data_IF_161197155325
#
_entry.id   IF_161197155325
#
_cell.length_a   1.000
_cell.length_b   1.000
_cell.length_c   1.000
_cell.angle_alpha   90.00
_cell.angle_beta   90.00
_cell.angle_gamma   90.00
#
_symmetry.space_group_name_H-M   'P 1'
#
loop_
_entity.id
_entity.type
_entity.pdbx_description
1 polymer ?
#
# COMPACT_ATOMS: atom_id res chain seq x y z
N UNK A 1 -9.61 38.45 31.42
CA UNK A 1 -9.41 37.79 30.04
C UNK A 1 -8.10 37.29 30.65
N UNK A 2 -8.21 35.62 30.30
CA UNK A 2 -6.80 34.14 30.23
C UNK A 2 -6.92 34.63 29.14
N UNK A 3 -5.74 35.14 28.37
CA UNK A 3 -4.83 34.24 27.14
C UNK A 3 -4.32 33.03 27.06
N UNK A 4 -5.01 31.86 26.89
CA UNK A 4 -4.08 30.58 26.30
C UNK A 4 -4.53 30.35 25.44
N UNK A 5 -4.51 30.64 24.42
CA UNK A 5 -3.88 30.24 22.73
C UNK A 5 -2.32 29.87 22.20
N UNK A 6 -1.92 29.64 23.12
CA UNK A 6 -0.52 29.07 22.20
C UNK A 6 -0.07 27.78 22.64
N UNK A 7 -0.75 26.92 21.51
CA UNK A 7 0.10 25.79 21.45
C UNK A 7 1.44 25.94 20.98
N UNK A 8 2.25 25.68 22.03
CA UNK A 8 3.56 25.63 21.80
C UNK A 8 4.20 24.77 20.34
N UNK A 9 4.74 25.63 19.65
CA UNK A 9 4.97 25.16 17.93
C UNK A 9 5.77 24.08 18.09
N UNK A 10 6.17 23.72 17.18
CA UNK A 10 7.48 22.66 17.33
C UNK A 10 8.93 23.32 17.06
N UNK A 11 9.59 22.32 17.55
CA UNK A 11 11.02 23.07 17.84
C UNK A 11 11.98 22.51 16.18
N UNK A 12 12.61 23.70 15.83
CA UNK A 12 13.10 23.47 14.66
C UNK A 12 13.76 22.07 14.47
N UNK A 13 14.00 21.47 15.55
CA UNK A 13 14.60 19.82 15.16
C UNK A 13 13.61 19.13 15.10
N UNK A 14 12.59 19.16 15.84
CA UNK A 14 11.07 18.24 15.32
C UNK A 14 10.67 18.64 14.15
N UNK A 15 10.64 19.60 13.59
CA UNK A 15 10.33 20.56 11.96
C UNK A 15 11.36 19.17 11.82
N UNK A 16 12.72 19.66 11.35
CA UNK A 16 13.41 18.66 10.57
C UNK A 16 12.99 17.44 10.32
N UNK A 17 13.29 17.04 11.86
CA UNK A 17 12.55 15.42 11.45
C UNK A 17 11.35 14.98 10.39
N UNK A 18 10.45 15.49 10.89
CA UNK A 18 9.24 15.42 10.53
C UNK A 18 9.73 15.84 8.70
N UNK A 19 9.97 16.92 8.41
CA UNK A 19 10.32 16.81 7.10
C UNK A 19 11.52 15.85 6.50
N UNK A 20 12.15 15.25 7.06
CA UNK A 20 13.10 14.17 7.03
C UNK A 20 11.76 12.78 6.41
N UNK A 21 10.81 13.01 7.57
CA UNK A 21 9.86 11.83 7.33
C UNK A 21 9.21 11.70 5.91
N UNK A 22 8.72 13.17 5.71
CA UNK A 22 7.51 13.25 4.58
C UNK A 22 8.43 13.25 3.50
N UNK A 23 9.66 13.70 3.10
CA UNK A 23 10.41 13.53 1.77
C UNK A 23 10.72 11.69 1.76
N UNK A 24 10.88 11.31 2.82
CA UNK A 24 11.36 9.91 2.65
C UNK A 24 10.11 8.72 2.12
N UNK A 25 8.99 9.25 2.68
CA UNK A 25 7.44 9.13 2.08
C UNK A 25 7.18 9.55 1.06
N UNK A 26 7.37 10.60 0.49
CA UNK A 26 6.99 10.91 -1.21
C UNK A 26 7.67 10.43 -1.73
N UNK A 27 9.13 9.80 -1.72
CA UNK A 27 10.05 9.11 -2.48
C UNK A 27 9.73 7.95 -2.40
N UNK A 28 9.34 7.18 -1.65
CA UNK A 28 9.00 6.20 -1.56
C UNK A 28 7.23 5.83 -2.39
N UNK A 29 6.03 6.77 -2.40
CA UNK A 29 5.29 6.88 -3.23
C UNK A 29 5.28 6.99 -4.52
N UNK A 30 6.55 7.77 -5.12
CA UNK A 30 6.84 8.44 -6.47
C UNK A 30 7.49 6.64 -7.09
N UNK A 31 8.45 6.45 -6.22
CA UNK A 31 8.66 4.89 -6.56
C UNK A 31 7.73 3.63 -7.14
N UNK A 32 6.66 3.93 -6.48
CA UNK A 32 5.75 2.50 -6.25
C UNK A 32 4.67 3.51 -7.31
N UNK A 33 4.76 4.98 -8.00
CA UNK A 33 3.69 5.17 -8.82
C UNK A 33 4.69 5.06 -9.63
N UNK A 34 5.86 5.32 -10.24
CA UNK A 34 6.60 5.08 -11.23
C UNK A 34 6.57 3.57 -11.79
N UNK A 35 6.50 2.72 -11.00
CA UNK A 35 6.08 1.06 -11.30
C UNK A 35 5.29 0.83 -11.90
N UNK A 36 4.19 1.22 -11.53
CA UNK A 36 2.80 1.11 -11.48
C UNK A 36 2.66 1.74 -13.23
N UNK A 37 3.07 3.09 -13.29
CA UNK A 37 3.06 3.67 -14.45
C UNK A 37 3.73 2.96 -15.23
N UNK A 38 4.90 2.37 -15.58
CA UNK A 38 5.67 1.45 -15.99
C UNK A 38 4.79 0.12 -16.72
N UNK A 39 4.55 -0.35 -15.97
CA UNK A 39 3.77 -1.74 -16.11
C UNK A 39 2.25 -1.28 -16.67
N UNK A 40 1.91 -0.23 -16.80
CA UNK A 40 0.76 -0.18 -17.24
C UNK A 40 1.13 0.75 -18.73
N UNK A 41 1.88 1.00 -18.99
CA UNK A 41 2.76 1.46 -20.22
C UNK A 41 3.30 -0.26 -21.04
N UNK A 42 3.31 -1.11 -20.42
CA UNK A 42 3.75 -2.48 -20.70
C UNK A 42 2.44 -3.53 -21.38
N UNK A 43 1.44 -3.03 -20.28
CA UNK A 43 0.49 -3.92 -20.55
C UNK A 43 -0.59 -3.25 -22.10
N UNK A 44 -0.35 -1.87 -21.87
CA UNK A 44 -0.64 -1.28 -23.11
C UNK A 44 0.09 -1.69 -24.41
N UNK A 45 1.35 -1.99 -24.21
CA UNK A 45 2.18 -1.89 -25.68
C UNK A 45 1.74 -3.55 -25.95
N UNK A 46 1.63 -4.48 -24.90
CA UNK A 46 1.49 -5.98 -25.08
C UNK A 46 -0.11 -6.04 -26.08
N UNK A 47 -1.00 -5.26 -25.81
CA UNK A 47 -2.71 -5.20 -25.99
C UNK A 47 -2.56 -4.69 -27.87
N UNK A 48 -1.80 -3.29 -27.81
CA UNK A 48 -1.45 -2.69 -29.01
C UNK A 48 -0.80 -3.95 -30.06
N UNK A 49 0.15 -4.66 -29.17
CA UNK A 49 0.59 -5.75 -30.36
C UNK A 49 0.28 -6.44 -30.54
N UNK A 50 -0.71 -7.31 -29.60
CA UNK A 50 -2.03 -8.25 -30.12
C UNK A 50 -3.01 -8.13 -30.96
N UNK A 51 -3.50 -6.67 -30.84
CA UNK A 51 -4.53 -6.27 -31.78
C UNK A 51 -3.51 -5.97 -33.23
N UNK A 52 -2.28 -5.67 -33.32
CA UNK A 52 -1.46 -4.93 -34.65
C UNK A 52 -1.80 -6.65 -35.53
N UNK A 53 -0.85 -7.57 -34.44
CA UNK A 53 -1.06 -9.39 -34.80
C UNK A 53 -1.89 -9.91 -35.72
N UNK A 54 -3.39 -9.28 -34.79
CA UNK A 54 -4.72 -10.52 -35.39
C UNK A 54 -5.10 -9.53 -36.35
N UNK A 55 -5.25 -8.30 -36.50
CA UNK A 55 -5.40 -7.44 -37.99
C UNK A 55 -4.84 -8.23 -39.35
N UNK A 56 -3.54 -8.39 -39.04
CA UNK A 56 -2.57 -8.86 -39.86
C UNK A 56 -2.91 -10.44 -40.20
N UNK A 57 -3.13 -11.76 -39.26
CA UNK A 57 -3.23 -12.55 -39.90
C UNK A 57 -4.50 -13.06 -39.48
N UNK A 58 -5.78 -12.53 -38.89
CA UNK A 58 -6.93 -12.85 -39.73
C UNK A 58 -7.99 -11.72 -39.38
N UNK A 59 -8.38 -11.03 -40.32
CA UNK A 59 -8.75 -9.96 -39.74
C UNK A 59 -10.53 -9.75 -39.79
N UNK A 60 -11.24 -11.14 -39.60
CA UNK A 60 -12.39 -11.74 -39.58
C UNK A 60 -12.76 -12.04 -38.31
N UNK A 61 -11.88 -12.79 -37.56
CA UNK A 61 -11.69 -13.43 -36.42
C UNK A 61 -10.74 -12.90 -35.34
N UNK A 62 -11.52 -11.85 -34.21
CA UNK A 62 -10.93 -11.01 -33.56
C UNK A 62 -10.56 -11.80 -32.08
N UNK A 63 -10.86 -13.09 -31.94
CA UNK A 63 -11.28 -13.65 -30.38
C UNK A 63 -10.18 -14.34 -30.33
N UNK A 64 -8.63 -14.72 -30.78
CA UNK A 64 -7.65 -14.66 -29.92
C UNK A 64 -7.15 -13.84 -28.89
N UNK A 65 -6.85 -13.71 -27.76
CA UNK A 65 -6.35 -12.95 -26.74
C UNK A 65 -5.64 -13.74 -26.20
N UNK A 66 -5.19 -15.53 -26.69
CA UNK A 66 -4.66 -16.02 -25.93
C UNK A 66 -3.32 -15.43 -25.73
N UNK A 67 -2.67 -14.66 -26.30
CA UNK A 67 -1.23 -13.98 -25.75
C UNK A 67 -1.39 -13.02 -24.78
N UNK A 68 -1.92 -12.73 -23.76
CA UNK A 68 -2.38 -12.19 -22.98
C UNK A 68 -2.68 -13.17 -21.69
N UNK A 69 -2.73 -14.20 -21.92
CA UNK A 69 -3.53 -15.21 -20.37
C UNK A 69 -2.18 -15.30 -19.58
N UNK A 70 -0.85 -14.87 -19.43
CA UNK A 70 0.29 -14.99 -19.03
C UNK A 70 0.84 -14.13 -18.41
N UNK A 71 0.30 -12.47 -18.62
CA UNK A 71 0.99 -11.41 -18.29
C UNK A 71 0.74 -11.54 -16.97
N UNK A 72 2.00 -11.22 -16.16
CA UNK A 72 1.68 -11.22 -14.83
C UNK A 72 1.90 -9.49 -14.85
N UNK A 73 1.26 -9.06 -13.28
CA UNK A 73 1.27 -7.46 -13.00
C UNK A 73 1.86 -7.42 -11.93
N UNK A 74 3.25 -7.61 -11.51
CA UNK A 74 3.76 -7.63 -10.16
C UNK A 74 4.08 -6.38 -9.19
N UNK A 75 3.92 -5.33 -9.98
CA UNK A 75 3.81 -4.11 -9.27
C UNK A 75 2.01 -3.72 -8.61
N UNK A 76 1.51 -4.19 -9.63
CA UNK A 76 -0.06 -4.07 -9.04
C UNK A 76 -0.14 -5.19 -8.17
N UNK A 77 0.38 -6.09 -8.01
CA UNK A 77 0.26 -7.08 -6.91
C UNK A 77 0.73 -6.91 -5.80
N UNK A 78 2.09 -5.72 -5.88
CA UNK A 78 2.70 -5.45 -4.80
C UNK A 78 1.98 -4.23 -4.10
N UNK A 79 1.62 -3.58 -5.08
CA UNK A 79 0.56 -2.05 -4.64
C UNK A 79 -0.83 -3.14 -3.61
N UNK A 80 -1.50 -4.25 -4.25
CA UNK A 80 -2.56 -4.43 -3.54
C UNK A 80 -1.77 -5.25 -2.25
N UNK A 81 -1.09 -5.91 -2.08
CA UNK A 81 -0.66 -6.05 -0.94
C UNK A 81 -0.53 -5.20 0.27
N UNK A 82 0.41 -4.22 -0.02
CA UNK A 82 0.83 -2.81 0.70
C UNK A 82 -1.16 -2.27 1.06
N UNK A 83 -2.20 -2.43 0.22
CA UNK A 83 -3.34 -2.08 0.59
C UNK A 83 -3.72 -2.95 1.76
N UNK A 84 -3.74 -3.90 1.37
CA UNK A 84 -4.08 -4.83 2.58
C UNK A 84 -3.18 -5.35 3.86
N UNK A 85 -2.06 -4.23 4.02
CA UNK A 85 -1.24 -4.48 5.04
C UNK A 85 -1.65 -3.34 5.81
N UNK A 86 -1.96 -2.28 4.88
CA UNK A 86 -1.94 -0.82 5.74
C UNK A 86 -4.13 -1.15 6.50
N UNK A 87 -4.75 -2.10 5.77
CA UNK A 87 -6.03 -2.51 6.15
C UNK A 87 -5.23 -3.31 7.65
N UNK A 88 -4.55 -4.37 7.65
CA UNK A 88 -4.18 -4.74 9.49
C UNK A 88 -3.54 -4.36 10.06
N UNK A 89 -2.74 -2.56 9.69
CA UNK A 89 -1.80 -1.99 10.53
C UNK A 89 -3.47 -1.00 11.06
N UNK A 90 -4.41 -0.75 10.16
CA UNK A 90 -5.75 0.18 11.05
C UNK A 90 -5.91 -1.24 12.26
N UNK A 91 -6.40 -1.70 11.82
CA UNK A 91 -6.81 -2.93 12.70
C UNK A 91 -6.39 -2.98 13.78
N UNK A 92 -5.02 -3.08 13.65
CA UNK A 92 -4.32 -3.16 15.00
C UNK A 92 -4.18 -1.50 15.75
N UNK A 93 -4.16 -0.28 15.51
CA UNK A 93 -4.46 0.54 15.81
C UNK A 93 -5.90 0.78 16.25
N UNK A 94 -6.54 -0.03 15.99
CA UNK A 94 -8.29 -0.18 16.99
C UNK A 94 -8.00 -1.12 17.89
N UNK A 95 -7.43 -2.00 18.03
CA UNK A 95 -7.12 -2.66 18.85
C UNK A 95 -6.22 -2.16 20.10
N UNK A 96 -4.89 -1.48 19.88
CA UNK A 96 -4.58 -0.54 21.13
C UNK A 96 -5.62 0.59 21.44
N UNK A 97 -6.53 1.14 20.74
CA UNK A 97 -7.35 1.42 20.94
C UNK A 97 -7.94 1.31 22.14
N UNK A 98 -9.17 -0.23 21.46
CA UNK A 98 -9.84 -0.46 22.64
C UNK A 98 -9.00 -0.95 23.76
N UNK A 99 -7.49 -1.44 23.58
CA UNK A 99 -6.88 -2.07 24.91
C UNK A 99 -6.67 -0.82 26.19
N UNK A 100 -6.36 0.33 25.33
CA UNK A 100 -6.25 2.07 25.70
C UNK A 100 -7.46 2.42 27.51
N UNK A 101 -8.67 2.07 26.35
CA UNK A 101 -9.55 2.13 26.99
C UNK A 101 -10.41 1.40 27.86
N UNK A 102 -9.88 0.13 28.18
CA UNK A 102 -9.77 -0.66 28.52
C UNK A 102 -9.73 -0.74 30.42
N UNK A 103 -10.52 -1.30 30.82
CA UNK A 103 -10.20 -1.04 32.55
C UNK A 103 -9.88 -2.31 32.84
N UNK A 104 -10.61 -3.58 32.12
CA UNK A 104 -10.30 -5.00 32.93
C UNK A 104 -8.98 -5.37 31.97
N UNK A 105 -7.81 -5.58 33.28
CA UNK A 105 -6.56 -5.67 32.70
C UNK A 105 -6.69 -7.25 31.76
N UNK A 106 -6.98 -8.12 32.06
CA UNK A 106 -7.03 -9.37 30.96
C UNK A 106 -7.69 -8.82 29.74
N UNK A 107 -8.43 -8.08 29.69
CA UNK A 107 -9.33 -8.16 28.33
C UNK A 107 -8.20 -6.75 27.58
N UNK A 108 -8.02 -5.90 28.20
CA UNK A 108 -6.83 -4.94 27.63
C UNK A 108 -5.58 -5.78 27.33
N UNK A 109 -5.09 -6.82 27.64
CA UNK A 109 -3.89 -7.41 27.21
C UNK A 109 -4.04 -8.16 26.24
N UNK A 110 -5.59 -9.01 26.55
CA UNK A 110 -5.92 -10.08 24.90
C UNK A 110 -5.90 -8.41 23.89
N UNK A 111 -6.50 -7.84 23.75
CA UNK A 111 -7.06 -6.36 22.67
C UNK A 111 -5.31 -6.18 21.94
N UNK A 112 -3.96 -5.62 23.26
CA UNK A 112 -3.10 -5.58 22.94
C UNK A 112 -2.24 -6.78 22.01
N UNK A 113 -2.78 -8.07 22.55
CA UNK A 113 -2.77 -9.50 21.72
C UNK A 113 -2.45 -8.93 20.55
N UNK A 114 -3.97 -8.97 19.93
CA UNK A 114 -4.80 -9.11 18.94
C UNK A 114 -4.00 -8.11 18.01
N UNK A 115 -3.60 -6.57 18.84
CA UNK A 115 -2.53 -5.58 17.53
C UNK A 115 -1.28 -6.47 17.43
N UNK A 116 -1.09 -6.54 18.22
CA UNK A 116 0.39 -7.04 17.62
C UNK A 116 0.25 -8.35 16.45
N UNK A 117 -0.27 -9.41 17.14
CA UNK A 117 -0.53 -10.45 15.48
C UNK A 117 -1.05 -9.19 14.25
N UNK A 118 -2.51 -8.62 14.80
CA UNK A 118 -2.75 -7.59 13.37
C UNK A 118 -1.16 -6.96 12.35
N UNK A 119 -0.76 -6.68 13.46
CA UNK A 119 0.75 -6.13 13.03
C UNK A 119 1.86 -6.83 12.38
N UNK A 120 2.28 -8.09 12.91
CA UNK A 120 3.06 -9.41 12.47
C UNK A 120 2.31 -9.49 11.17
N UNK A 121 0.43 -9.43 10.73
CA UNK A 121 0.48 -9.84 9.52
C UNK A 121 0.45 -8.93 8.86
N UNK A 122 0.12 -7.36 8.78
CA UNK A 122 1.16 -6.92 7.93
C UNK A 122 2.20 -6.71 7.60
N UNK A 123 3.53 -7.39 8.40
CA UNK A 123 4.59 -7.44 7.65
C UNK A 123 4.67 -8.77 6.79
N UNK A 124 4.14 -9.81 7.34
CA UNK A 124 4.05 -11.24 6.67
C UNK A 124 3.53 -10.88 5.06
N UNK A 125 2.19 -9.76 4.90
CA UNK A 125 1.61 -9.74 3.60
C UNK A 125 3.03 -9.08 2.84
N UNK A 126 3.40 -7.75 3.22
CA UNK A 126 4.36 -6.67 2.61
C UNK A 126 5.56 -7.67 2.02
N UNK A 127 5.77 -8.85 3.05
CA UNK A 127 7.20 -10.23 2.45
C UNK A 127 6.75 -10.97 1.15
N UNK A 128 5.39 -11.11 1.77
CA UNK A 128 4.68 -12.41 0.51
C UNK A 128 4.88 -11.25 -0.69
N UNK A 129 4.58 -10.32 -0.85
CA UNK A 129 4.21 -9.65 -2.31
C UNK A 129 5.83 -9.24 -2.79
N UNK A 130 7.30 -9.65 -1.88
CA UNK A 130 8.42 -9.39 -2.56
C UNK A 130 8.96 -10.37 -3.50
N UNK A 131 8.36 -11.53 -2.92
CA UNK A 131 8.79 -13.17 -3.64
C UNK A 131 7.96 -12.85 -5.59
#
# INVERSE_FOLDING_TARGET
MKERGITDGLTMNQLAERNAEHVATIAALEARYAALAAENAGLKAAIDSTIGWQQSTDPVNVESVRMLVDIETPATDAFLAEVRAQGADELAELYFTLAAHEANRYIADSWRESARFAKDYAVQIRKGAAQ
#
